data_IF_887070041695
#
_entry.id   IF_887070041695
#
_cell.length_a   1.000
_cell.length_b   1.000
_cell.length_c   1.000
_cell.angle_alpha   90.00
_cell.angle_beta   90.00
_cell.angle_gamma   90.00
#
_symmetry.space_group_name_H-M   'P 1'
#
loop_
_entity.id
_entity.type
_entity.pdbx_description
1 polymer ?
#
# COMPACT_ATOMS: atom_id res chain seq x y z
N UNK A 1 22.07 55.52 10.19
CA UNK A 1 20.86 54.93 9.74
C UNK A 1 20.70 53.26 9.57
N UNK A 2 22.59 52.55 9.57
CA UNK A 2 22.62 51.52 8.36
C UNK A 2 22.66 50.07 9.40
N UNK A 3 22.97 50.67 10.54
CA UNK A 3 23.36 49.33 11.46
C UNK A 3 21.88 48.35 12.13
N UNK A 4 20.60 49.15 12.85
CA UNK A 4 19.62 48.39 12.87
C UNK A 4 18.57 47.96 11.98
N UNK A 5 18.77 48.49 10.84
CA UNK A 5 18.13 47.39 9.98
C UNK A 5 18.64 46.69 9.43
N UNK A 6 20.17 46.18 9.08
CA UNK A 6 20.86 44.91 9.03
C UNK A 6 20.87 43.66 10.18
N UNK A 7 20.45 44.87 11.15
CA UNK A 7 20.34 43.79 12.12
C UNK A 7 18.80 42.57 12.26
N UNK A 8 17.94 43.86 11.90
CA UNK A 8 16.58 43.19 11.92
C UNK A 8 16.46 42.40 10.50
N UNK A 9 17.06 42.81 9.55
CA UNK A 9 16.64 42.21 8.61
C UNK A 9 17.62 40.67 8.94
N UNK A 10 18.94 40.32 9.05
CA UNK A 10 19.58 39.40 9.81
C UNK A 10 18.48 38.28 10.40
N UNK A 11 18.36 38.98 11.51
CA UNK A 11 17.20 38.14 12.38
C UNK A 11 15.89 37.50 11.74
N UNK A 12 15.38 38.49 10.89
CA UNK A 12 14.22 37.73 10.31
C UNK A 12 14.37 36.87 8.89
N UNK A 13 15.72 36.71 8.36
CA UNK A 13 16.22 35.40 7.94
C UNK A 13 16.29 34.77 8.29
N UNK A 14 17.17 34.91 9.43
CA UNK A 14 17.52 33.46 10.49
C UNK A 14 16.16 32.82 10.54
N UNK A 15 15.36 33.81 11.15
CA UNK A 15 13.64 33.07 11.77
C UNK A 15 12.89 31.91 10.39
N UNK A 16 13.19 32.63 9.37
CA UNK A 16 12.34 32.14 7.77
C UNK A 16 13.17 30.84 7.89
N UNK A 17 14.46 31.38 7.58
CA UNK A 17 15.36 29.91 6.86
C UNK A 17 15.33 28.70 8.21
N UNK A 18 14.84 28.84 9.33
CA UNK A 18 14.61 28.01 10.72
C UNK A 18 13.32 27.72 10.56
N UNK A 19 11.94 28.46 10.12
CA UNK A 19 11.22 27.95 9.72
C UNK A 19 10.67 27.06 8.63
N UNK A 20 11.41 27.28 7.60
CA UNK A 20 11.69 26.71 6.16
C UNK A 20 12.07 25.18 6.30
N UNK A 21 13.57 25.52 7.23
CA UNK A 21 13.89 24.06 6.98
C UNK A 21 13.02 23.13 8.07
N UNK A 22 11.55 23.28 8.34
CA UNK A 22 11.33 22.03 9.03
C UNK A 22 9.86 21.72 8.02
N UNK A 23 10.43 22.09 7.08
CA UNK A 23 9.28 21.57 5.72
C UNK A 23 9.95 20.58 5.33
N UNK A 24 10.80 19.69 5.70
CA UNK A 24 11.53 18.52 4.82
C UNK A 24 10.49 17.48 5.08
N UNK A 25 9.18 17.44 4.44
CA UNK A 25 8.38 16.12 4.40
C UNK A 25 8.34 16.02 2.77
N UNK A 26 10.07 15.62 2.65
CA UNK A 26 10.28 15.48 1.34
C UNK A 26 9.19 14.09 0.77
N UNK A 27 8.06 14.13 -0.24
CA UNK A 27 7.46 13.26 -1.35
C UNK A 27 7.22 12.11 -0.86
N UNK A 28 6.68 11.30 0.28
CA UNK A 28 6.58 10.02 0.85
C UNK A 28 5.94 9.09 -0.33
N UNK A 29 6.89 8.64 -1.43
CA UNK A 29 6.68 8.14 -2.40
C UNK A 29 5.52 6.85 -1.77
N UNK A 30 4.32 7.07 -2.10
CA UNK A 30 3.24 5.98 -1.68
C UNK A 30 3.72 5.13 -2.35
N UNK A 31 4.01 3.83 -2.07
CA UNK A 31 4.32 2.49 -2.41
C UNK A 31 4.48 1.55 -1.57
N UNK A 32 4.03 0.17 -1.65
CA UNK A 32 4.06 -0.76 -0.99
C UNK A 32 5.55 -1.37 -1.30
N UNK A 33 6.07 -2.26 -0.09
CA UNK A 33 7.07 -3.02 -0.76
C UNK A 33 7.06 -4.24 -0.30
N UNK A 34 7.84 -4.66 -1.43
CA UNK A 34 7.30 -6.46 -1.60
C UNK A 34 6.51 -7.81 -0.59
N UNK A 35 5.41 -7.89 -0.78
CA UNK A 35 5.12 -8.99 -0.05
C UNK A 35 3.96 -8.07 0.81
N UNK A 36 3.88 -6.81 0.87
CA UNK A 36 2.52 -6.64 1.58
C UNK A 36 0.60 -7.55 1.42
N UNK A 37 1.25 -7.85 0.23
CA UNK A 37 -0.22 -8.82 -0.18
C UNK A 37 -0.26 -9.88 0.37
N UNK A 38 0.77 -10.50 1.00
CA UNK A 38 0.59 -11.98 1.63
C UNK A 38 0.45 -11.68 3.09
N UNK A 39 0.19 -10.17 3.67
CA UNK A 39 -0.43 -9.87 5.02
C UNK A 39 -1.89 -9.83 4.76
N UNK A 40 -2.52 -9.91 6.31
CA UNK A 40 -3.74 -9.83 6.89
C UNK A 40 -4.41 -8.29 7.12
N UNK A 41 -5.23 -7.89 6.86
CA UNK A 41 -5.94 -6.37 6.75
C UNK A 41 -5.23 -5.83 8.48
N UNK A 42 -5.06 -6.87 9.18
CA UNK A 42 -4.58 -6.73 10.72
C UNK A 42 -3.03 -5.66 10.42
N UNK A 43 -2.23 -6.15 9.84
CA UNK A 43 -0.95 -5.82 9.75
C UNK A 43 -0.85 -4.13 9.37
N UNK A 44 -2.55 -3.29 8.96
CA UNK A 44 -2.73 -2.10 8.86
C UNK A 44 -2.84 -1.42 10.79
N UNK A 45 -3.17 -2.03 11.21
CA UNK A 45 -3.62 -2.15 12.92
C UNK A 45 -2.17 -1.63 13.60
N UNK A 46 -2.10 0.17 14.04
CA UNK A 46 -1.35 0.44 15.26
C UNK A 46 -1.49 -0.25 16.21
N UNK A 47 -2.43 -0.92 16.69
CA UNK A 47 -3.06 -1.36 17.96
C UNK A 47 -1.85 -2.39 18.27
N UNK A 48 -1.63 -3.47 17.10
CA UNK A 48 -1.32 -4.64 17.08
C UNK A 48 0.19 -4.61 16.13
N UNK A 49 0.40 -3.75 15.48
CA UNK A 49 1.57 -3.64 14.71
C UNK A 49 2.61 -2.61 14.53
N UNK A 50 1.68 -1.32 15.32
CA UNK A 50 2.24 0.00 15.24
C UNK A 50 2.24 0.51 13.65
N UNK A 51 2.89 1.20 13.60
CA UNK A 51 3.39 1.64 11.95
C UNK A 51 4.05 1.16 11.41
N UNK A 52 4.12 -0.33 11.61
CA UNK A 52 4.90 -0.97 10.50
C UNK A 52 4.21 -0.78 9.00
N UNK A 53 2.48 -1.23 9.31
CA UNK A 53 1.78 -1.62 8.07
C UNK A 53 1.88 -0.24 7.58
N UNK A 54 1.43 0.69 8.15
CA UNK A 54 1.98 2.31 7.31
C UNK A 54 2.95 2.68 6.30
N UNK A 55 3.78 2.41 7.22
CA UNK A 55 5.33 2.88 7.01
C UNK A 55 6.01 1.96 5.40
N UNK A 56 5.45 0.50 5.17
CA UNK A 56 5.99 -0.34 4.50
C UNK A 56 5.08 -0.72 3.66
N UNK A 57 3.24 -0.22 3.73
CA UNK A 57 2.81 -1.02 2.89
C UNK A 57 1.31 -0.04 2.93
N UNK A 58 1.42 1.40 2.66
CA UNK A 58 0.89 2.19 2.66
C UNK A 58 -0.52 2.49 1.58
N UNK A 59 -0.13 2.02 0.35
CA UNK A 59 -1.05 1.52 -0.49
C UNK A 59 -2.12 0.44 0.04
N UNK A 60 -1.23 -1.01 0.27
CA UNK A 60 -2.12 -1.90 0.75
C UNK A 60 -2.90 -1.15 1.94
N UNK A 61 -2.57 -0.54 3.10
CA UNK A 61 -3.45 -0.02 4.48
C UNK A 61 -4.46 1.12 3.72
N UNK A 62 -4.39 1.62 2.30
CA UNK A 62 -5.14 2.65 1.88
C UNK A 62 -5.18 3.68 1.86
N UNK A 63 -3.58 4.20 2.68
CA UNK A 63 -3.47 5.70 3.31
C UNK A 63 -2.55 6.22 1.95
N UNK A 64 -2.71 6.06 0.64
CA UNK A 64 -2.18 6.38 -0.49
C UNK A 64 -3.67 7.48 -1.32
N UNK A 65 -4.55 7.57 -0.58
CA UNK A 65 -5.45 9.03 -0.96
C UNK A 65 -6.06 8.92 -2.32
N UNK A 66 -6.71 7.23 -2.70
CA UNK A 66 -6.87 7.06 -4.05
C UNK A 66 -6.13 6.45 -5.56
N UNK A 67 -4.65 6.89 -4.79
CA UNK A 67 -3.62 6.38 -5.82
C UNK A 67 -3.27 4.52 -5.45
N UNK A 68 -4.73 4.17 -5.77
CA UNK A 68 -4.17 2.67 -6.14
C UNK A 68 -3.73 2.46 -7.44
N UNK A 69 -2.46 2.12 -7.52
CA UNK A 69 -2.13 1.63 -8.58
C UNK A 69 -2.52 0.04 -8.67
N UNK A 70 -3.90 0.23 -8.92
CA UNK A 70 -4.70 -0.74 -9.27
C UNK A 70 -4.56 -0.52 -10.57
N UNK A 71 -3.91 -1.39 -11.30
CA UNK A 71 -3.59 -1.13 -12.65
C UNK A 71 -4.91 -1.88 -13.09
N UNK A 72 -5.56 -1.37 -13.66
CA UNK A 72 -6.98 -1.62 -14.15
C UNK A 72 -6.74 -3.10 -15.21
N UNK A 73 -5.52 -3.25 -15.32
CA UNK A 73 -5.64 -5.03 -16.10
C UNK A 73 -5.74 -5.83 -14.92
N UNK A 74 -6.69 -7.01 -14.62
CA UNK A 74 -6.53 -8.08 -13.87
C UNK A 74 -5.27 -8.34 -14.37
N UNK A 75 -4.67 -9.21 -13.22
CA UNK A 75 -3.67 -10.35 -13.89
C UNK A 75 -3.74 -11.08 -14.35
N UNK A 76 -2.98 -11.62 -15.62
CA UNK A 76 -3.59 -12.79 -16.51
C UNK A 76 -3.74 -13.76 -15.38
N UNK A 77 -4.51 -14.54 -15.76
CA UNK A 77 -5.37 -16.28 -15.55
C UNK A 77 -4.43 -17.18 -15.49
N UNK A 78 -3.22 -17.71 -14.70
CA UNK A 78 -2.10 -18.79 -15.14
C UNK A 78 -1.69 -18.65 -13.71
N UNK A 79 -1.26 -19.96 -13.50
CA UNK A 79 -1.15 -20.29 -12.54
C UNK A 79 1.23 -20.22 -12.58
N UNK A 80 1.70 -19.53 -11.34
CA UNK A 80 2.69 -19.26 -11.43
C UNK A 80 3.74 -20.25 -10.41
N UNK A 81 3.36 -21.11 -9.95
CA UNK A 81 3.61 -22.45 -9.02
C UNK A 81 3.57 -23.47 -9.97
N UNK A 82 4.22 -24.03 -10.25
CA UNK A 82 4.62 -25.17 -11.29
C UNK A 82 3.51 -26.21 -11.03
N UNK A 83 3.22 -26.48 -9.81
CA UNK A 83 2.74 -27.74 -8.85
C UNK A 83 1.64 -27.61 -8.40
N UNK A 84 1.01 -26.60 -8.58
CA UNK A 84 -0.20 -25.82 -8.22
C UNK A 84 -1.08 -27.51 -7.79
N UNK A 85 -1.67 -28.44 -8.06
CA UNK A 85 -2.23 -29.77 -8.04
C UNK A 85 -1.05 -30.96 -7.02
N UNK A 86 -0.10 -30.51 -6.70
CA UNK A 86 0.58 -31.27 -5.83
C UNK A 86 -0.17 -30.74 -4.34
N UNK A 87 -0.80 -29.55 -3.89
CA UNK A 87 -1.46 -28.55 -2.83
C UNK A 87 -2.33 -29.52 -2.35
N UNK A 88 -2.67 -29.58 -1.10
CA UNK A 88 -4.05 -30.43 -0.89
C UNK A 88 -5.04 -29.09 -1.86
N UNK A 89 -6.02 -29.81 -1.64
CA UNK A 89 -7.81 -29.17 -2.50
C UNK A 89 -7.94 -27.83 -1.10
N UNK A 90 -7.41 -28.03 0.08
CA UNK A 90 -7.87 -26.78 1.21
C UNK A 90 -7.15 -26.13 0.69
N UNK A 91 -6.00 -25.94 0.08
CA UNK A 91 -5.52 -24.71 -0.15
C UNK A 91 -5.69 -23.36 -0.82
N UNK A 92 -6.77 -24.08 -1.95
CA UNK A 92 -7.50 -23.26 -2.78
C UNK A 92 -9.07 -22.53 -1.82
N UNK A 93 -9.45 -22.91 -0.63
CA UNK A 93 -10.29 -22.38 0.23
C UNK A 93 -10.22 -22.05 1.58
N UNK A 94 -8.62 -22.18 2.35
CA UNK A 94 -8.49 -22.09 3.72
C UNK A 94 -7.95 -20.31 3.42
N UNK A 95 -8.60 -19.46 4.37
CA UNK A 95 -8.18 -18.41 4.66
C UNK A 95 -6.61 -17.90 4.65
N UNK A 96 -5.89 -18.66 5.21
CA UNK A 96 -4.87 -19.00 5.58
C UNK A 96 -4.34 -18.64 4.02
N UNK A 97 -4.44 -19.63 3.17
CA UNK A 97 -3.82 -19.21 2.03
C UNK A 97 -4.39 -18.90 1.10
N UNK A 98 -5.65 -18.18 0.98
CA UNK A 98 -6.18 -17.32 -0.05
C UNK A 98 -5.31 -16.60 -0.59
N UNK A 99 -4.51 -15.65 -0.01
CA UNK A 99 -3.16 -15.01 -0.46
C UNK A 99 -2.68 -15.35 -2.00
N UNK A 100 -2.11 -16.47 -0.87
CA UNK A 100 -0.95 -17.31 -1.53
C UNK A 100 -1.39 -18.04 -3.33
N UNK A 101 -2.77 -18.11 -2.92
CA UNK A 101 -3.48 -19.04 -3.94
C UNK A 101 -4.51 -18.26 -4.86
N UNK A 102 -4.10 -16.83 -4.36
CA UNK A 102 -4.79 -15.71 -5.61
C UNK A 102 -3.58 -15.14 -6.24
N UNK A 103 -2.31 -15.05 -5.80
CA UNK A 103 -0.97 -15.04 -6.60
C UNK A 103 -0.57 -15.89 -7.69
N UNK A 104 -0.51 -17.29 -7.04
CA UNK A 104 0.71 -18.38 -7.79
C UNK A 104 -0.41 -19.29 -8.36
N UNK A 105 -1.64 -20.00 -8.26
CA UNK A 105 -2.23 -20.89 -8.28
C UNK A 105 -3.73 -20.68 -8.75
N UNK A 106 -4.03 -19.16 -9.20
CA UNK A 106 -5.36 -18.48 -9.63
C UNK A 106 -5.97 -19.29 -10.52
N UNK A 107 -5.19 -20.26 -11.47
CA UNK A 107 -6.35 -21.36 -12.45
C UNK A 107 -6.50 -22.68 -12.25
N UNK A 108 -5.77 -22.83 -11.48
CA UNK A 108 -6.02 -24.09 -10.74
C UNK A 108 -7.14 -24.20 -9.63
N UNK A 109 -7.21 -22.79 -8.89
CA UNK A 109 -8.31 -22.57 -7.50
C UNK A 109 -9.03 -21.55 -8.21
N UNK A 110 -9.33 -21.89 -9.69
CA UNK A 110 -10.15 -21.09 -10.17
C UNK A 110 -10.67 -19.59 -9.70
N UNK A 111 -9.59 -19.18 -9.15
CA UNK A 111 -9.54 -17.15 -8.52
C UNK A 111 -9.71 -16.78 -9.73
N UNK A 112 -9.87 -17.45 -10.74
CA UNK A 112 -9.21 -15.76 -11.84
C UNK A 112 -10.25 -15.11 -12.55
N UNK A 113 -11.75 -15.09 -11.54
CA UNK A 113 -12.86 -14.45 -11.77
C UNK A 113 -12.34 -13.22 -11.72
N UNK A 114 -12.42 -12.42 -12.94
CA UNK A 114 -12.49 -11.20 -13.27
C UNK A 114 -13.16 -10.35 -12.27
N UNK A 115 -13.02 -10.04 -11.21
CA UNK A 115 -13.93 -9.24 -10.50
C UNK A 115 -14.14 -7.85 -11.37
N UNK A 116 -15.07 -8.01 -12.56
CA UNK A 116 -16.13 -7.12 -12.74
C UNK A 116 -16.91 -6.55 -11.58
N UNK A 117 -16.68 -5.79 -10.78
CA UNK A 117 -17.70 -5.43 -10.02
C UNK A 117 -19.12 -5.77 -10.39
N UNK A 118 -19.70 -6.94 -10.34
CA UNK A 118 -20.81 -7.47 -10.57
C UNK A 118 -21.63 -5.74 -9.65
N UNK A 119 -22.79 -5.41 -10.94
CA UNK A 119 -23.50 -4.40 -10.47
C UNK A 119 -24.72 -5.08 -9.82
N UNK A 120 -24.08 -6.26 -8.70
CA UNK A 120 -25.21 -7.04 -7.68
C UNK A 120 -24.82 -6.32 -5.89
N UNK A 121 -23.31 -5.34 -6.30
CA UNK A 121 -22.77 -4.77 -5.02
C UNK A 121 -23.64 -3.67 -4.57
N UNK A 122 -24.20 -2.62 -5.34
CA UNK A 122 -24.80 -1.82 -6.09
C UNK A 122 -26.43 -2.13 -5.39
N UNK A 123 -26.75 -2.58 -4.20
CA UNK A 123 -28.01 -2.62 -3.67
C UNK A 123 -28.25 -0.87 -3.35
N UNK A 124 -29.67 0.01 -3.34
CA UNK A 124 -29.87 1.24 -2.75
C UNK A 124 -30.00 1.02 -1.00
#
# INVERSE_FOLDING_TARGET
MSVYVYKMLKNVVIWFVLAVASLKSVLAVCVDKEGCENYDREACSVIKYGDWGIKNCPVFCGLCGGLTTSTTTPPPCVDLEPDCESYQDDTCTNPSYKHWAESHCRKFCKLCVIKHISARDIQP
#
